data_IF_919309011859
#
_entry.id   IF_919309011859
#
_cell.length_a   1.000
_cell.length_b   1.000
_cell.length_c   1.000
_cell.angle_alpha   90.00
_cell.angle_beta   90.00
_cell.angle_gamma   90.00
#
_symmetry.space_group_name_H-M   'P 1'
#
loop_
_entity.id
_entity.type
_entity.pdbx_description
1 polymer ?
#
# COMPACT_ATOMS: atom_id res chain seq x y z
N UNK A 1 52.95 51.94 -27.50
CA UNK A 1 51.83 50.39 -27.50
C UNK A 1 50.23 51.12 -26.98
N UNK A 2 49.24 51.17 -27.46
CA UNK A 2 48.03 52.14 -27.28
C UNK A 2 47.12 50.57 -26.76
N UNK A 3 46.88 50.60 -25.24
CA UNK A 3 46.06 49.84 -24.90
C UNK A 3 44.66 49.91 -25.18
N UNK A 4 43.63 49.48 -25.77
CA UNK A 4 42.58 49.57 -25.63
C UNK A 4 41.81 49.51 -24.80
N UNK A 5 41.27 50.19 -23.84
CA UNK A 5 40.52 49.64 -22.56
C UNK A 5 39.16 49.19 -23.16
N UNK A 6 38.54 48.54 -22.18
CA UNK A 6 37.28 48.20 -22.91
C UNK A 6 35.67 48.99 -22.62
N UNK A 7 35.20 49.39 -23.70
CA UNK A 7 34.03 50.53 -23.63
C UNK A 7 33.35 49.63 -22.28
N UNK A 8 32.32 50.91 -21.71
CA UNK A 8 31.27 51.14 -20.75
C UNK A 8 30.58 50.10 -21.43
N UNK A 9 29.93 50.48 -22.51
CA UNK A 9 28.96 49.86 -23.40
C UNK A 9 29.33 48.18 -23.54
N UNK A 10 30.46 47.97 -24.02
CA UNK A 10 30.41 46.54 -24.14
C UNK A 10 31.03 45.32 -22.49
N UNK A 11 30.87 46.38 -21.38
CA UNK A 11 30.95 45.85 -19.84
C UNK A 11 29.73 44.82 -19.95
N UNK A 12 28.25 46.10 -20.07
CA UNK A 12 26.85 46.55 -19.95
C UNK A 12 26.61 45.19 -20.90
N UNK A 13 26.74 45.04 -22.22
CA UNK A 13 26.46 43.68 -23.09
C UNK A 13 27.44 42.95 -22.82
N UNK A 14 28.43 42.69 -22.18
CA UNK A 14 28.99 41.27 -21.61
C UNK A 14 28.07 40.82 -20.33
N UNK A 15 27.54 41.68 -19.64
CA UNK A 15 27.22 41.18 -18.21
C UNK A 15 25.63 40.95 -18.73
N UNK A 16 25.31 41.80 -19.47
CA UNK A 16 23.54 41.37 -19.87
C UNK A 16 23.28 40.07 -20.64
N UNK A 17 24.21 39.39 -21.24
CA UNK A 17 24.59 38.21 -21.74
C UNK A 17 24.60 37.10 -20.74
N UNK A 18 25.44 37.40 -19.73
CA UNK A 18 26.22 36.67 -18.70
C UNK A 18 24.79 36.13 -17.59
N UNK A 19 23.96 37.01 -17.46
CA UNK A 19 22.99 37.23 -16.76
C UNK A 19 21.88 36.32 -17.30
N UNK A 20 21.71 36.30 -18.53
CA UNK A 20 20.53 35.90 -19.55
C UNK A 20 20.96 33.82 -19.52
N UNK A 21 22.16 34.42 -19.75
CA UNK A 21 22.90 32.83 -20.06
C UNK A 21 22.85 32.05 -18.49
N UNK A 22 23.01 32.85 -17.37
CA UNK A 22 22.65 31.84 -16.03
C UNK A 22 21.61 31.93 -15.56
N UNK A 23 21.00 32.48 -16.10
CA UNK A 23 19.15 31.81 -15.85
C UNK A 23 18.67 31.47 -16.30
N UNK A 24 19.03 31.02 -17.67
CA UNK A 24 18.62 30.09 -18.64
C UNK A 24 19.54 28.59 -18.27
N UNK A 25 20.63 28.12 -17.28
CA UNK A 25 20.93 27.35 -16.80
C UNK A 25 20.00 27.09 -15.47
N UNK A 26 20.57 28.20 -14.63
CA UNK A 26 20.05 27.94 -13.46
C UNK A 26 18.02 27.53 -13.48
N UNK A 27 17.30 28.12 -14.73
CA UNK A 27 16.03 27.55 -15.16
C UNK A 27 15.92 26.03 -15.44
N UNK A 28 16.61 25.90 -16.10
CA UNK A 28 17.15 24.21 -16.84
C UNK A 28 17.23 23.48 -15.44
N UNK A 29 18.39 23.72 -14.80
CA UNK A 29 18.52 23.25 -13.12
C UNK A 29 17.67 22.69 -12.62
N UNK A 30 16.95 24.02 -12.16
CA UNK A 30 15.44 23.85 -11.50
C UNK A 30 14.57 22.89 -11.72
N UNK A 31 14.24 22.80 -13.33
CA UNK A 31 13.75 22.26 -13.99
C UNK A 31 13.60 20.87 -13.74
N UNK A 32 15.23 20.52 -14.34
CA UNK A 32 15.60 18.95 -13.98
C UNK A 32 15.15 18.56 -12.21
N UNK A 33 15.75 19.42 -11.31
CA UNK A 33 15.79 18.87 -9.92
C UNK A 33 14.16 18.59 -9.96
N UNK A 34 13.44 19.54 -10.23
CA UNK A 34 11.63 19.52 -9.83
C UNK A 34 11.47 17.94 -10.71
N UNK A 35 11.88 17.80 -11.88
CA UNK A 35 11.25 16.27 -12.74
C UNK A 35 12.37 15.50 -11.77
N UNK A 36 13.49 14.94 -11.01
CA UNK A 36 13.78 14.00 -10.34
C UNK A 36 12.94 13.74 -8.99
N UNK A 37 12.85 14.89 -8.41
CA UNK A 37 12.42 14.76 -7.09
C UNK A 37 10.70 14.42 -6.86
N UNK A 38 10.17 14.49 -8.18
CA UNK A 38 9.12 13.66 -8.63
C UNK A 38 8.87 12.77 -9.00
N UNK A 39 9.70 12.23 -9.56
CA UNK A 39 9.71 10.62 -9.95
C UNK A 39 10.16 9.84 -8.92
N UNK A 40 10.93 10.53 -7.89
CA UNK A 40 11.33 9.69 -6.57
C UNK A 40 10.05 9.28 -5.86
N UNK A 41 9.21 10.32 -5.41
CA UNK A 41 8.48 10.08 -4.74
C UNK A 41 6.99 9.42 -5.39
N UNK A 42 6.77 9.59 -6.45
CA UNK A 42 5.73 8.45 -7.75
C UNK A 42 6.59 6.98 -7.60
N UNK A 43 7.56 6.85 -7.60
CA UNK A 43 8.08 5.53 -7.36
C UNK A 43 8.28 4.56 -5.98
N UNK A 44 8.91 5.76 -5.13
CA UNK A 44 8.31 5.25 -3.41
C UNK A 44 6.97 4.69 -3.46
N UNK A 45 5.89 5.86 -3.66
CA UNK A 45 4.54 5.31 -3.66
C UNK A 45 4.08 4.06 -4.57
N UNK A 46 4.72 3.47 -5.43
CA UNK A 46 4.09 2.63 -6.72
C UNK A 46 5.38 1.65 -5.72
N UNK A 47 6.34 1.57 -5.18
CA UNK A 47 7.03 0.46 -4.54
C UNK A 47 5.96 -0.12 -3.11
N UNK A 48 6.19 1.11 -2.27
CA UNK A 48 4.96 0.84 -1.16
C UNK A 48 4.11 0.13 -1.90
N UNK A 49 2.89 0.63 -2.64
CA UNK A 49 1.56 -0.30 -3.07
C UNK A 49 2.23 -1.65 -3.30
N UNK A 50 2.66 -1.69 -3.98
CA UNK A 50 3.55 -3.20 -4.66
C UNK A 50 3.75 -3.91 -3.57
N UNK A 51 4.75 -3.83 -2.75
CA UNK A 51 5.24 -4.50 -1.86
C UNK A 51 4.31 -4.58 -0.78
N UNK A 52 3.37 -3.73 -0.31
CA UNK A 52 1.89 -3.95 0.37
C UNK A 52 0.82 -5.32 -0.20
N UNK A 53 0.73 -5.21 -1.69
CA UNK A 53 0.01 -6.38 -2.73
C UNK A 53 0.63 -7.38 -2.64
N UNK A 54 1.79 -7.87 -2.89
CA UNK A 54 2.71 -8.84 -2.74
C UNK A 54 2.85 -9.33 -1.09
N UNK A 55 3.35 -8.62 -0.15
CA UNK A 55 3.08 -8.96 1.52
C UNK A 55 1.72 -9.43 1.51
N UNK A 56 0.02 -9.34 0.64
CA UNK A 56 -1.44 -9.47 1.47
C UNK A 56 -1.50 -10.68 0.67
N UNK A 57 -0.39 -11.01 -0.88
CA UNK A 57 -0.97 -11.84 -1.70
C UNK A 57 -0.24 -13.25 -0.69
N UNK A 58 0.89 -13.03 -0.10
CA UNK A 58 1.46 -14.55 0.43
C UNK A 58 0.74 -14.62 1.32
N UNK A 59 0.18 -14.06 2.32
CA UNK A 59 -0.27 -14.11 3.44
C UNK A 59 -1.78 -14.51 3.09
N UNK A 60 -3.05 -14.07 2.08
CA UNK A 60 -3.71 -15.15 1.36
C UNK A 60 -3.33 -16.44 1.08
N UNK A 61 -2.43 -16.67 0.26
CA UNK A 61 -1.90 -18.00 -0.33
C UNK A 61 -1.80 -18.78 1.01
N UNK A 62 -1.33 -17.81 2.25
CA UNK A 62 -0.91 -18.96 3.56
C UNK A 62 -2.38 -19.06 4.49
N UNK A 63 -3.21 -18.60 4.12
CA UNK A 63 -4.74 -18.43 5.45
C UNK A 63 -5.12 -19.60 5.50
N UNK A 64 -5.37 -19.79 6.87
CA UNK A 64 -5.98 -20.90 7.64
C UNK A 64 -7.09 -20.87 8.18
N UNK A 65 -8.28 -22.47 8.34
CA UNK A 65 -9.53 -21.92 9.27
C UNK A 65 -9.47 -23.06 10.24
N UNK A 66 -10.26 -23.00 11.29
CA UNK A 66 -10.08 -23.53 11.98
C UNK A 66 -10.99 -25.22 11.02
N UNK A 67 -9.78 -26.59 11.97
CA UNK A 67 -10.70 -27.75 11.39
C UNK A 67 -11.80 -27.89 12.22
N UNK A 68 -13.04 -28.40 12.07
CA UNK A 68 -14.64 -28.43 12.58
C UNK A 68 -14.26 -29.68 13.45
N UNK A 69 -12.80 -30.59 13.35
CA UNK A 69 -12.87 -31.98 13.92
C UNK A 69 -11.34 -31.61 14.81
N UNK A 70 -10.90 -30.50 14.81
CA UNK A 70 -9.74 -29.99 16.01
C UNK A 70 -10.54 -29.85 17.59
N UNK A 71 -10.25 -30.66 18.49
CA UNK A 71 -10.13 -31.01 19.66
C UNK A 71 -10.49 -29.05 20.77
N UNK A 72 -11.64 -29.02 20.52
CA UNK A 72 -12.29 -27.71 21.28
C UNK A 72 -11.26 -27.13 22.65
N UNK A 73 -10.24 -28.27 22.99
CA UNK A 73 -9.36 -27.44 24.20
C UNK A 73 -8.31 -26.73 23.49
N UNK A 74 -7.69 -26.49 22.48
CA UNK A 74 -6.95 -25.51 21.61
C UNK A 74 -7.99 -24.50 21.10
N UNK A 75 -7.76 -23.80 21.71
CA UNK A 75 -8.65 -22.24 21.82
C UNK A 75 -8.08 -21.24 20.12
N UNK A 76 -7.12 -21.86 18.95
CA UNK A 76 -7.22 -21.13 17.96
C UNK A 76 -8.38 -20.73 17.20
N UNK A 77 -8.08 -19.13 17.29
CA UNK A 77 -9.39 -18.63 16.57
C UNK A 77 -8.61 -18.27 15.70
N UNK A 78 -8.78 -19.49 14.35
CA UNK A 78 -8.56 -19.48 12.51
C UNK A 78 -8.94 -18.98 11.87
N UNK A 79 -9.24 -17.99 11.12
CA UNK A 79 -10.40 -17.94 10.65
C UNK A 79 -9.74 -16.19 8.97
N UNK A 80 -11.10 -16.18 8.18
CA UNK A 80 -10.62 -15.09 7.27
C UNK A 80 -11.78 -14.18 6.92
N UNK A 81 -11.75 -13.14 7.32
CA UNK A 81 -12.87 -12.37 7.42
C UNK A 81 -12.52 -11.08 6.49
N UNK A 82 -13.62 -10.49 5.48
CA UNK A 82 -13.75 -9.43 4.97
C UNK A 82 -14.91 -8.46 5.27
N UNK A 83 -14.51 -7.15 5.71
CA UNK A 83 -15.58 -6.62 6.25
C UNK A 83 -15.57 -5.09 4.94
N UNK A 84 -16.79 -4.71 4.12
CA UNK A 84 -16.81 -4.26 3.77
C UNK A 84 -16.93 -2.25 4.79
N UNK A 85 -16.19 -1.25 4.46
CA UNK A 85 -16.21 0.11 5.32
C UNK A 85 -16.14 1.08 4.85
N UNK A 86 -16.55 1.99 5.56
CA UNK A 86 -16.42 3.13 5.24
C UNK A 86 -15.92 4.30 5.90
N UNK A 87 -14.62 4.80 5.25
CA UNK A 87 -14.21 5.51 5.84
C UNK A 87 -13.87 7.17 5.62
N UNK A 88 -14.47 8.61 5.82
CA UNK A 88 -14.79 9.63 5.47
C UNK A 88 -15.40 9.59 4.20
N UNK A 89 -16.12 8.41 3.98
CA UNK A 89 -16.87 8.59 2.65
C UNK A 89 -16.23 8.24 2.02
N UNK A 90 -15.29 7.49 1.55
CA UNK A 90 -14.73 6.69 1.02
C UNK A 90 -15.02 5.08 0.87
N UNK A 91 -15.42 4.52 0.20
CA UNK A 91 -15.86 2.91 0.28
C UNK A 91 -14.02 1.89 0.52
N UNK A 92 -14.20 1.68 1.82
CA UNK A 92 -12.59 0.81 1.59
C UNK A 92 -12.81 -0.52 2.36
N UNK A 93 -12.44 -1.32 2.59
CA UNK A 93 -11.97 -2.92 2.82
C UNK A 93 -11.57 -3.03 4.49
N UNK A 94 -11.69 -3.96 4.90
CA UNK A 94 -11.06 -4.52 6.15
C UNK A 94 -10.60 -5.96 5.90
N UNK A 95 -9.76 -6.24 6.16
CA UNK A 95 -9.19 -7.67 6.18
C UNK A 95 -8.63 -8.38 7.37
N UNK A 96 -9.11 -9.14 7.70
CA UNK A 96 -8.38 -10.28 8.64
C UNK A 96 -8.30 -11.65 8.56
N UNK A 97 -7.25 -12.41 8.58
CA UNK A 97 -6.47 -13.65 8.52
C UNK A 97 -5.95 -14.03 9.05
N UNK A 98 -5.99 -15.21 9.66
CA UNK A 98 -4.81 -16.29 10.13
C UNK A 98 -3.99 -16.50 9.40
N UNK A 99 -2.94 -16.26 9.51
CA UNK A 99 -1.37 -17.02 8.85
C UNK A 99 -0.39 -17.12 9.18
N UNK A 100 0.66 -17.76 8.44
CA UNK A 100 1.76 -18.11 9.10
C UNK A 100 2.63 -16.61 9.12
N UNK A 101 2.95 -15.98 10.11
CA UNK A 101 3.95 -14.97 10.04
C UNK A 101 5.58 -15.14 9.26
N UNK A 102 6.11 -14.07 8.64
CA UNK A 102 7.41 -14.80 8.27
C UNK A 102 8.54 -14.30 9.46
N UNK A 103 7.77 -13.94 10.55
CA UNK A 103 9.16 -13.51 11.44
C UNK A 103 9.24 -15.04 12.58
N UNK A 104 8.82 -15.83 11.89
CA UNK A 104 8.81 -17.15 13.04
C UNK A 104 7.57 -18.33 12.80
N UNK A 105 7.85 -19.44 13.43
CA UNK A 105 7.22 -20.39 13.05
C UNK A 105 5.60 -20.33 14.12
N UNK A 106 5.17 -19.49 14.25
CA UNK A 106 3.67 -19.01 15.02
C UNK A 106 3.08 -18.55 14.11
N UNK A 107 1.77 -19.25 14.64
CA UNK A 107 0.48 -18.81 13.61
C UNK A 107 -0.20 -16.91 14.05
N UNK A 108 -0.36 -16.36 13.20
CA UNK A 108 -0.65 -14.83 13.93
C UNK A 108 -2.11 -14.73 12.91
N UNK A 109 -2.85 -13.87 14.16
CA UNK A 109 -4.19 -12.63 13.05
C UNK A 109 -3.09 -11.83 12.43
N UNK A 110 -3.36 -11.77 10.96
CA UNK A 110 -2.96 -10.18 10.84
C UNK A 110 -3.74 -9.54 10.36
N UNK A 111 -4.52 -7.99 10.70
CA UNK A 111 -5.42 -7.62 9.88
C UNK A 111 -4.69 -6.28 9.10
N UNK A 112 -5.13 -5.80 8.22
CA UNK A 112 -5.34 -4.97 7.24
C UNK A 112 -6.42 -4.24 7.89
N UNK A 113 -6.43 -2.71 7.42
CA UNK A 113 -7.53 -1.81 7.91
C UNK A 113 -6.67 -0.40 7.21
N UNK A 114 -7.92 0.35 6.85
CA UNK A 114 -7.48 2.12 6.93
C UNK A 114 -8.22 2.98 7.75
N UNK A 115 -6.81 3.84 8.25
CA UNK A 115 -7.35 4.82 8.70
C UNK A 115 -6.90 6.24 8.70
N UNK A 116 -7.96 6.96 8.67
CA UNK A 116 -7.45 8.46 8.62
C UNK A 116 -7.16 9.10 9.26
N UNK A 117 -6.08 10.30 8.96
CA UNK A 117 -5.06 10.91 9.21
C UNK A 117 -4.70 11.95 8.53
N UNK A 118 -4.82 13.63 8.82
CA UNK A 118 -4.78 14.44 8.35
C UNK A 118 -5.45 14.72 7.26
N UNK A 119 -6.97 14.27 7.01
CA UNK A 119 -7.55 14.33 5.78
C UNK A 119 -7.11 13.05 4.33
N UNK A 120 -5.95 12.24 4.82
CA UNK A 120 -6.03 11.20 4.20
C UNK A 120 -5.56 9.81 4.76
N UNK A 121 -5.68 8.85 3.71
CA UNK A 121 -6.37 7.55 4.46
C UNK A 121 -5.15 6.74 3.97
N UNK A 122 -4.75 6.27 4.96
CA UNK A 122 -3.43 5.61 5.47
C UNK A 122 -4.08 4.09 5.75
N UNK A 123 -3.41 2.92 4.89
CA UNK A 123 -3.06 1.89 5.06
C UNK A 123 -1.92 1.20 6.46
N UNK A 124 -3.10 0.62 7.10
CA UNK A 124 -2.37 -0.22 8.36
C UNK A 124 -2.24 -1.92 8.51
N UNK A 125 -1.18 -2.48 8.58
CA UNK A 125 -1.27 -3.55 9.08
C UNK A 125 -0.60 -3.80 10.64
N UNK A 126 -1.91 -4.69 10.78
CA UNK A 126 -1.86 -4.64 12.45
C UNK A 126 -1.46 -6.68 12.54
N UNK A 127 -0.63 -7.39 13.54
CA UNK A 127 -0.16 -8.45 13.83
C UNK A 127 -0.42 -8.93 15.07
N UNK A 128 -1.20 -9.89 15.81
CA UNK A 128 -1.06 -10.26 16.89
C UNK A 128 -1.20 -11.90 16.83
N UNK A 129 -0.41 -12.58 17.66
CA UNK A 129 -0.51 -14.41 18.10
C UNK A 129 -1.10 -14.85 18.23
N UNK A 130 -2.26 -15.78 17.20
CA UNK A 130 -3.71 -16.19 17.30
C UNK A 130 -3.87 -17.02 18.47
N UNK A 131 -2.60 -17.37 19.39
CA UNK A 131 -2.61 -17.95 20.58
C UNK A 131 -2.70 -17.25 22.21
N UNK A 132 -2.01 -16.32 21.99
CA UNK A 132 -1.87 -15.27 23.15
C UNK A 132 -2.57 -14.01 23.34
N UNK A 133 -3.51 -13.75 23.77
CA UNK A 133 -3.70 -12.23 23.59
C UNK A 133 -2.19 -11.20 24.19
N UNK A 134 -1.53 -10.77 23.23
CA UNK A 134 -0.61 -9.74 23.44
C UNK A 134 -1.20 -8.14 22.60
N UNK A 135 -0.05 -6.85 23.02
CA UNK A 135 -0.29 -5.77 22.64
C UNK A 135 -0.34 -5.89 20.84
N UNK A 136 -1.04 -5.23 20.57
CA UNK A 136 -1.64 -5.29 19.08
C UNK A 136 -0.23 -4.41 18.60
N UNK A 137 0.30 -4.87 17.44
CA UNK A 137 1.26 -3.97 16.93
C UNK A 137 0.76 -3.37 15.42
N UNK A 138 0.18 -2.36 15.35
CA UNK A 138 -0.33 -1.63 14.06
C UNK A 138 1.37 -1.00 13.03
N UNK A 139 1.23 -0.81 11.98
CA UNK A 139 2.16 -0.41 11.33
C UNK A 139 1.66 0.36 9.83
N UNK A 140 2.01 1.55 9.43
CA UNK A 140 1.76 1.90 8.13
C UNK A 140 2.66 1.26 7.03
N UNK A 141 1.75 0.79 5.96
CA UNK A 141 2.03 0.00 5.36
C UNK A 141 2.33 0.63 3.74
N UNK A 142 1.19 1.82 3.49
CA UNK A 142 1.03 2.43 2.33
C UNK A 142 0.04 4.04 3.12
N UNK A 143 0.97 5.13 3.05
CA UNK A 143 0.30 6.54 3.19
C UNK A 143 -0.50 6.84 2.30
N UNK A 144 -1.51 7.38 2.67
CA UNK A 144 -2.06 8.70 1.36
C UNK A 144 -2.39 7.89 0.28
N UNK A 145 -3.62 6.87 0.79
CA UNK A 145 -4.51 5.97 -0.43
C UNK A 145 -5.48 7.10 -0.92
N UNK A 146 -6.20 6.46 -1.87
CA UNK A 146 -7.90 6.76 -2.22
C UNK A 146 -8.59 5.82 -1.66
N UNK A 147 -8.38 4.51 -2.29
CA UNK A 147 -9.28 3.85 -1.89
C UNK A 147 -8.56 1.90 -1.21
N UNK A 148 -8.85 1.45 -0.40
CA UNK A 148 -8.27 -0.01 -0.31
C UNK A 148 -9.61 -0.96 -0.73
N UNK A 149 -9.74 -1.85 -1.55
CA UNK A 149 -10.45 -2.75 -1.34
C UNK A 149 -10.34 -4.24 -2.00
N UNK A 150 -11.37 -5.29 -0.88
CA UNK A 150 -11.13 -6.41 -0.92
C UNK A 150 -12.28 -6.86 -1.13
N UNK A 151 -11.96 -7.92 -2.17
CA UNK A 151 -13.33 -8.87 -3.05
C UNK A 151 -12.77 -10.38 -2.85
N UNK A 152 -13.99 -10.83 -3.02
CA UNK A 152 -13.62 -12.47 -3.38
C UNK A 152 -14.65 -12.67 -4.62
N UNK A 153 -14.45 -13.92 -5.19
CA UNK A 153 -15.54 -14.40 -5.96
C UNK A 153 -16.58 -15.52 -5.11
N UNK A 154 -17.44 -15.40 -5.01
CA UNK A 154 -18.79 -16.39 -4.85
C UNK A 154 -20.03 -16.29 -5.99
N UNK A 155 -20.66 -17.40 -6.10
CA UNK A 155 -21.31 -17.91 -7.32
C UNK A 155 -20.93 -16.67 -8.56
N UNK A 156 -20.07 -16.77 -9.22
CA UNK A 156 -19.85 -15.88 -10.09
C UNK A 156 -19.98 -14.44 -10.16
N UNK A 157 -19.82 -13.82 -8.78
CA UNK A 157 -19.91 -12.36 -8.34
C UNK A 157 -18.85 -12.22 -7.67
N UNK A 158 -18.29 -11.11 -7.50
CA UNK A 158 -18.04 -10.25 -7.07
C UNK A 158 -18.36 -9.94 -5.56
N UNK A 159 -17.95 -10.02 -4.57
CA UNK A 159 -18.57 -9.38 -3.21
C UNK A 159 -17.25 -9.14 -1.95
N UNK A 160 -17.71 -8.15 -1.40
CA UNK A 160 -17.17 -7.52 -0.75
C UNK A 160 -16.89 -7.77 1.14
N UNK A 161 -17.40 -9.02 1.35
CA UNK A 161 -17.95 -9.20 2.39
C UNK A 161 -17.63 -11.00 2.24
N UNK A 162 -16.41 -11.47 3.52
CA UNK A 162 -16.64 -12.84 3.57
C UNK A 162 -16.43 -12.74 4.91
N UNK A 163 -16.57 -14.34 5.41
CA UNK A 163 -16.85 -14.90 6.75
C UNK A 163 -16.60 -16.42 6.97
N UNK A 164 -15.20 -16.97 7.39
CA UNK A 164 -15.24 -18.28 7.63
C UNK A 164 -16.27 -18.91 8.36
N UNK A 165 -16.00 -18.32 9.81
CA UNK A 165 -17.24 -18.68 10.62
C UNK A 165 -18.69 -18.87 9.95
N UNK A 166 -18.85 -18.38 9.10
CA UNK A 166 -20.31 -18.30 8.48
C UNK A 166 -20.09 -19.07 7.40
N UNK A 167 -19.70 -19.45 6.79
CA UNK A 167 -19.43 -19.74 5.23
C UNK A 167 -18.69 -21.32 5.62
N UNK A 168 -18.04 -21.69 6.73
CA UNK A 168 -16.96 -22.93 6.81
C UNK A 168 -15.73 -23.19 5.42
N UNK A 169 -15.38 -22.06 5.19
CA UNK A 169 -14.46 -22.38 3.93
C UNK A 169 -14.28 -21.46 3.48
N UNK A 170 -12.51 -20.91 3.68
CA UNK A 170 -11.71 -20.00 2.61
C UNK A 170 -12.38 -19.76 1.16
N UNK A 171 -12.38 -18.33 0.87
CA UNK A 171 -12.65 -17.71 -0.35
C UNK A 171 -11.42 -18.81 -1.62
N UNK A 172 -11.80 -18.54 -2.90
CA UNK A 172 -11.14 -19.04 -3.86
C UNK A 172 -11.02 -18.36 -4.47
N UNK A 173 -11.23 -17.17 -4.81
CA UNK A 173 -10.01 -15.83 -5.46
C UNK A 173 -10.58 -14.73 -4.60
N UNK A 174 -8.71 -14.22 -4.07
CA UNK A 174 -9.45 -12.73 -3.76
C UNK A 174 -8.53 -11.85 -4.41
N UNK A 175 -9.76 -10.83 -4.38
CA UNK A 175 -8.42 -9.62 -5.10
C UNK A 175 -8.80 -8.44 -4.54
N UNK A 176 -7.54 -8.18 -4.52
CA UNK A 176 -7.09 -6.64 -3.31
C UNK A 176 -6.84 -5.53 -4.22
N UNK A 177 -7.19 -4.45 -4.10
CA UNK A 177 -7.11 -3.47 -4.66
C UNK A 177 -6.95 -1.81 -3.58
N UNK A 178 -5.62 -1.37 -4.47
CA UNK A 178 -5.20 -0.50 -3.41
C UNK A 178 -5.39 0.55 -4.66
N UNK A 179 -6.15 1.82 -4.27
CA UNK A 179 -6.22 3.11 -5.23
C UNK A 179 -5.42 4.19 -4.75
N UNK A 180 -4.86 5.36 -5.57
CA UNK A 180 -3.95 6.12 -4.67
C UNK A 180 -3.81 7.20 -6.04
N UNK A 181 -3.54 8.77 -5.77
CA UNK A 181 -3.55 9.89 -6.51
C UNK A 181 -2.36 9.95 -6.92
N UNK A 182 -1.94 10.10 -8.07
CA UNK A 182 -0.58 11.02 -8.67
C UNK A 182 -0.69 11.71 -9.77
N UNK A 183 -0.51 12.56 -8.26
CA UNK A 183 -0.91 14.26 -9.25
C UNK A 183 -2.44 14.13 -10.33
N UNK A 184 -2.95 14.20 -9.44
CA UNK A 184 -4.83 14.32 -9.97
C UNK A 184 -5.07 13.07 -11.33
N UNK A 185 -3.92 11.96 -11.23
CA UNK A 185 -3.94 10.92 -12.03
C UNK A 185 -4.46 9.69 -10.87
N UNK A 186 -5.87 8.85 -10.97
CA UNK A 186 -6.47 7.99 -10.11
C UNK A 186 -5.58 6.65 -10.69
N UNK A 187 -4.51 6.38 -10.03
CA UNK A 187 -3.58 4.96 -10.47
C UNK A 187 -4.60 3.46 -9.32
N UNK A 188 -4.81 3.19 -10.08
CA UNK A 188 -5.68 1.83 -9.58
C UNK A 188 -4.00 0.30 -9.78
N UNK A 189 -3.69 -0.64 -8.45
CA UNK A 189 -2.62 -1.52 -8.85
C UNK A 189 -4.10 -2.21 -7.96
N UNK A 190 -4.01 -3.99 -8.95
CA UNK A 190 -4.98 -4.97 -8.63
C UNK A 190 -3.87 -6.14 -8.28
N UNK A 191 -3.96 -7.21 -7.44
CA UNK A 191 -3.33 -7.90 -6.80
C UNK A 191 -4.24 -9.57 -6.78
N UNK A 192 -4.08 -10.54 -7.42
CA UNK A 192 -4.93 -11.49 -7.15
C UNK A 192 -4.72 -12.29 -6.47
N UNK A 193 -4.84 -13.58 -5.46
CA UNK A 193 -4.54 -14.79 -4.80
C UNK A 193 -5.59 -15.19 -4.17
N UNK A 194 -5.10 -16.80 -4.01
CA UNK A 194 -6.05 -17.76 -4.53
C UNK A 194 -5.03 -18.32 -2.76
N UNK A 195 -6.01 -18.61 -1.92
CA UNK A 195 -5.34 -19.41 -0.58
C UNK A 195 -5.58 -21.08 -0.83
N UNK A 196 -3.75 -21.04 -1.19
CA UNK A 196 -3.08 -22.69 -1.31
C UNK A 196 -3.37 -23.81 -0.16
N UNK A 197 -2.86 -23.10 1.07
CA UNK A 197 -3.18 -24.34 2.33
C UNK A 197 -4.55 -24.05 2.65
N UNK A 198 -5.45 -25.09 2.45
CA UNK A 198 -7.01 -25.42 2.51
C UNK A 198 -6.51 -26.16 3.94
N UNK A 199 -5.51 -26.08 4.70
CA UNK A 199 -5.32 -27.21 5.83
C UNK A 199 -5.83 -26.99 6.81
N UNK A 200 -7.16 -27.30 7.02
CA UNK A 200 -7.39 -27.12 8.35
C UNK A 200 -6.86 -27.89 9.56
N UNK A 201 -6.06 -27.30 10.68
CA UNK A 201 -5.62 -26.96 11.64
C UNK A 201 -6.19 -27.76 12.41
#
# INVERSE_FOLDING_TARGET
MKDKGFTLIEVLISLTLLTIVLGAVHSSFFSVRRATERFDQISLKYHETRTALDMMRREVEGALIKNARADESKKIRAGFVIKDRDVFGKSTSALELTAFSFKGSNLNTVSYYVTEKDGKLDLLKSEMPAAVPSKEYSVDIVEGIESFTVETMFNQKWVRTWDTELTGRLPEIVKITIEFDDNGTLVKLTEYARPKFGTQL
#
